data_IF_338299749365
#
_entry.id   IF_338299749365
#
_cell.length_a   1.000
_cell.length_b   1.000
_cell.length_c   1.000
_cell.angle_alpha   90.00
_cell.angle_beta   90.00
_cell.angle_gamma   90.00
#
_symmetry.space_group_name_H-M   'P 1'
#
loop_
_entity.id
_entity.type
_entity.pdbx_description
1 polymer ?
#
# COMPACT_ATOMS: atom_id res chain seq x y z
N UNK A 1 26.39 -14.42 0.32
CA UNK A 1 27.40 -13.44 -0.89
C UNK A 1 26.75 -13.88 -2.07
N UNK A 2 25.86 -13.00 -2.36
CA UNK A 2 25.25 -13.27 -3.87
C UNK A 2 26.24 -12.39 -4.57
N UNK A 3 26.45 -13.17 -5.60
CA UNK A 3 27.47 -12.66 -6.44
C UNK A 3 26.63 -11.56 -7.92
N UNK A 4 27.01 -10.54 -7.63
CA UNK A 4 26.68 -9.25 -9.21
C UNK A 4 26.83 -9.93 -9.96
N UNK A 5 26.01 -10.86 -10.69
CA UNK A 5 26.54 -11.02 -12.24
C UNK A 5 26.16 -9.70 -12.50
N UNK A 6 27.26 -8.90 -13.05
CA UNK A 6 27.99 -8.43 -13.68
C UNK A 6 27.30 -8.45 -15.58
N UNK A 7 25.76 -8.75 -15.90
CA UNK A 7 25.78 -9.13 -17.24
C UNK A 7 25.56 -7.92 -17.90
N UNK A 8 26.16 -7.76 -19.27
CA UNK A 8 26.11 -7.03 -20.34
C UNK A 8 24.83 -6.34 -20.32
N UNK A 9 24.68 -5.32 -20.45
CA UNK A 9 23.20 -4.65 -21.29
C UNK A 9 23.54 -4.40 -22.61
N UNK A 10 22.49 -5.66 -23.05
CA UNK A 10 22.57 -5.71 -24.21
C UNK A 10 21.27 -4.53 -24.81
N UNK A 11 21.39 -4.79 -26.34
CA UNK A 11 20.39 -3.54 -26.72
C UNK A 11 18.63 -3.83 -26.54
N UNK A 12 18.33 -4.76 -26.49
CA UNK A 12 17.15 -5.54 -25.94
C UNK A 12 16.76 -5.12 -24.46
N UNK A 13 17.77 -4.68 -23.21
CA UNK A 13 17.57 -4.66 -22.26
C UNK A 13 17.74 -3.26 -22.11
N UNK A 14 18.56 -2.05 -22.57
CA UNK A 14 18.55 -0.70 -23.36
C UNK A 14 16.73 -0.23 -24.07
N UNK A 15 16.25 -0.43 -24.42
CA UNK A 15 14.99 -0.82 -25.04
C UNK A 15 14.19 -0.91 -24.39
N UNK A 16 13.58 -2.22 -23.41
CA UNK A 16 13.19 -1.95 -22.13
C UNK A 16 12.80 -0.88 -21.21
N UNK A 17 14.50 -0.83 -20.71
CA UNK A 17 14.43 -0.09 -19.23
C UNK A 17 13.73 1.68 -20.42
N UNK A 18 14.18 2.02 -21.42
CA UNK A 18 13.70 3.32 -22.24
C UNK A 18 12.34 3.44 -22.51
N UNK A 19 11.70 2.22 -22.86
CA UNK A 19 9.95 1.91 -22.99
C UNK A 19 9.12 2.36 -21.35
N UNK A 20 10.47 1.69 -20.30
CA UNK A 20 9.59 1.82 -18.87
C UNK A 20 10.07 3.31 -18.33
N UNK A 21 11.08 3.94 -18.72
CA UNK A 21 11.35 5.44 -18.39
C UNK A 21 9.94 6.48 -19.07
N UNK A 22 10.03 6.37 -20.16
CA UNK A 22 9.07 7.36 -20.84
C UNK A 22 7.52 7.23 -20.64
N UNK A 23 7.10 5.60 -20.36
CA UNK A 23 5.65 5.19 -19.44
C UNK A 23 5.32 5.88 -18.57
N UNK A 24 6.43 5.71 -17.38
CA UNK A 24 6.76 6.06 -16.29
C UNK A 24 6.42 7.32 -16.09
N UNK A 25 7.24 8.22 -16.81
CA UNK A 25 7.10 9.77 -17.67
C UNK A 25 5.32 10.03 -17.58
N UNK A 26 4.92 9.41 -18.81
CA UNK A 26 3.87 9.40 -19.14
C UNK A 26 2.79 9.93 -18.20
N UNK A 27 2.84 8.61 -17.12
CA UNK A 27 1.78 8.40 -15.93
C UNK A 27 1.57 9.27 -15.14
N UNK A 28 3.33 10.36 -14.91
CA UNK A 28 3.43 11.30 -13.77
C UNK A 28 2.87 12.46 -14.10
N UNK A 29 3.23 12.69 -15.62
CA UNK A 29 2.91 14.14 -16.10
C UNK A 29 1.03 14.21 -16.48
N UNK A 30 0.84 12.71 -16.79
CA UNK A 30 -0.60 12.76 -17.27
C UNK A 30 -0.79 12.95 -18.88
N UNK A 31 -0.93 14.40 -19.28
CA UNK A 31 -0.92 14.31 -20.66
C UNK A 31 0.53 15.32 -20.64
N UNK A 32 0.98 15.10 -21.72
CA UNK A 32 2.31 15.32 -22.28
C UNK A 32 2.97 15.39 -23.25
N UNK A 33 3.77 16.10 -24.52
CA UNK A 33 3.61 16.06 -25.51
C UNK A 33 5.29 15.05 -25.56
N UNK A 34 5.47 14.29 -27.24
CA UNK A 34 6.80 13.79 -27.18
C UNK A 34 7.85 14.61 -27.01
N UNK A 35 7.33 15.82 -27.32
CA UNK A 35 9.33 16.69 -26.99
C UNK A 35 9.01 17.12 -25.52
N UNK A 36 8.18 16.90 -25.00
CA UNK A 36 8.76 17.35 -23.18
C UNK A 36 9.00 15.97 -22.41
N UNK A 37 8.43 14.66 -22.87
CA UNK A 37 9.07 13.55 -22.38
C UNK A 37 10.71 12.81 -23.34
N UNK A 38 10.73 14.08 -24.60
CA UNK A 38 12.12 13.83 -24.98
C UNK A 38 13.21 14.64 -23.89
N UNK A 39 12.44 15.82 -23.34
CA UNK A 39 13.37 16.87 -22.49
C UNK A 39 13.60 15.96 -20.68
N UNK A 40 12.20 15.58 -20.12
CA UNK A 40 12.30 14.87 -19.58
C UNK A 40 12.89 13.35 -19.09
N UNK A 41 13.18 13.14 -20.20
CA UNK A 41 13.79 11.48 -20.41
C UNK A 41 15.85 11.55 -20.86
N UNK A 42 16.19 12.60 -21.19
CA UNK A 42 16.97 13.03 -21.97
C UNK A 42 17.34 12.12 -23.04
N UNK A 43 16.22 11.67 -23.62
CA UNK A 43 16.09 10.45 -24.82
C UNK A 43 16.19 11.38 -26.07
N UNK A 44 16.71 10.96 -27.02
CA UNK A 44 16.45 11.45 -28.49
C UNK A 44 14.77 11.36 -28.69
N UNK A 45 14.59 12.87 -29.74
CA UNK A 45 13.68 12.79 -29.94
C UNK A 45 12.89 11.40 -31.12
N UNK A 46 13.40 11.44 -31.70
CA UNK A 46 13.09 10.27 -32.75
C UNK A 46 12.82 8.57 -31.66
N UNK A 47 13.89 8.55 -30.67
CA UNK A 47 13.76 7.19 -30.03
C UNK A 47 12.50 7.23 -29.43
N UNK A 48 12.00 8.58 -28.65
CA UNK A 48 10.91 8.73 -28.17
C UNK A 48 9.40 8.48 -29.23
N UNK A 49 9.85 9.08 -30.01
CA UNK A 49 8.46 9.09 -31.39
C UNK A 49 8.40 7.57 -31.43
N UNK A 50 9.58 6.58 -31.74
CA UNK A 50 9.33 4.96 -31.75
C UNK A 50 8.89 4.50 -30.73
N UNK A 51 8.84 5.08 -29.48
CA UNK A 51 8.42 4.26 -28.38
C UNK A 51 7.03 3.96 -28.10
N UNK A 52 6.80 5.93 -28.19
CA UNK A 52 5.25 6.29 -27.88
C UNK A 52 4.41 5.57 -28.87
N UNK A 53 4.89 5.70 -30.36
CA UNK A 53 3.85 4.93 -31.37
C UNK A 53 4.18 3.15 -30.94
N UNK A 54 4.85 2.47 -30.76
CA UNK A 54 4.89 1.48 -29.96
C UNK A 54 3.59 1.10 -29.03
N UNK A 55 3.73 1.72 -28.25
CA UNK A 55 2.70 1.93 -27.23
C UNK A 55 1.22 2.56 -27.62
N UNK A 56 1.24 3.43 -28.33
CA UNK A 56 -0.10 3.48 -29.50
C UNK A 56 -0.89 2.51 -30.42
N UNK A 57 -0.03 1.11 -30.55
CA UNK A 57 -0.18 0.11 -31.63
C UNK A 57 -0.48 -0.82 -31.08
N UNK A 58 0.00 -1.11 -29.53
CA UNK A 58 -0.68 -1.38 -28.36
C UNK A 58 -1.94 -1.01 -27.51
N UNK A 59 -2.04 -0.12 -27.71
CA UNK A 59 -3.52 0.24 -27.41
C UNK A 59 -3.14 1.13 -25.81
N UNK A 60 -2.05 0.91 -25.09
CA UNK A 60 -1.79 1.84 -23.55
C UNK A 60 -1.99 3.30 -23.66
N UNK A 61 -1.42 4.09 -24.67
CA UNK A 61 -1.89 5.09 -25.16
C UNK A 61 -2.21 5.91 -26.12
N UNK A 62 -2.55 6.83 -25.86
CA UNK A 62 -3.69 7.90 -27.22
C UNK A 62 -2.86 9.42 -27.23
N UNK A 63 -3.71 9.32 -28.28
CA UNK A 63 -3.58 11.50 -28.72
C UNK A 63 -4.69 12.10 -28.36
N UNK A 64 -4.63 13.32 -27.79
CA UNK A 64 -5.59 13.73 -26.86
C UNK A 64 -5.49 15.34 -27.50
N UNK A 65 -5.19 15.77 -29.00
CA UNK A 65 -5.47 17.02 -29.72
C UNK A 65 -3.80 17.45 -29.39
N UNK A 66 -4.27 18.63 -29.53
CA UNK A 66 -3.45 19.92 -29.61
C UNK A 66 -3.53 20.41 -28.61
N UNK A 67 -1.99 20.83 -27.74
CA UNK A 67 -1.56 21.26 -26.67
C UNK A 67 -0.64 22.49 -27.07
N UNK A 68 -0.97 23.31 -26.40
CA UNK A 68 0.15 24.61 -26.35
C UNK A 68 1.62 24.26 -25.81
N UNK A 69 2.53 24.35 -26.69
CA UNK A 69 3.86 24.20 -26.52
C UNK A 69 5.05 24.58 -25.97
N UNK A 70 5.70 24.75 -25.28
CA UNK A 70 7.04 26.18 -25.40
C UNK A 70 7.10 26.95 -26.61
N UNK A 71 7.47 27.92 -26.41
CA UNK A 71 7.39 29.18 -27.57
C UNK A 71 6.38 29.37 -28.55
N UNK A 72 5.00 28.71 -28.20
CA UNK A 72 4.01 28.94 -29.26
C UNK A 72 3.99 27.96 -30.14
N UNK A 73 4.33 26.93 -30.20
CA UNK A 73 4.51 25.73 -31.38
C UNK A 73 3.36 24.53 -30.24
N UNK A 74 2.07 24.28 -31.37
CA UNK A 74 1.38 23.52 -31.03
C UNK A 74 2.25 22.10 -31.29
N UNK A 75 1.93 21.33 -29.90
CA UNK A 75 2.00 19.92 -30.39
C UNK A 75 0.84 18.76 -30.42
N UNK A 76 0.84 17.78 -30.47
CA UNK A 76 0.10 16.69 -30.11
C UNK A 76 -0.21 15.91 -28.76
N UNK A 77 -0.41 16.43 -28.04
CA UNK A 77 -0.74 15.38 -26.35
C UNK A 77 -0.95 14.13 -26.38
N UNK A 78 -0.51 13.49 -25.58
CA UNK A 78 -0.36 12.07 -25.69
C UNK A 78 -0.41 11.36 -23.87
N UNK A 79 -1.41 10.50 -23.59
CA UNK A 79 -1.61 10.12 -22.21
C UNK A 79 -1.75 8.56 -22.44
N UNK A 80 -1.93 7.98 -21.19
CA UNK A 80 -2.01 6.51 -21.07
C UNK A 80 -4.31 6.80 -21.70
N UNK A 81 -4.21 5.53 -22.10
CA UNK A 81 -5.51 5.08 -22.40
C UNK A 81 -6.11 4.31 -21.06
N UNK A 82 -6.92 5.40 -20.62
CA UNK A 82 -7.24 4.60 -19.08
C UNK A 82 -7.92 3.34 -19.16
N UNK A 83 -8.86 3.18 -20.27
CA UNK A 83 -9.68 2.13 -20.41
C UNK A 83 -9.43 1.02 -21.07
N UNK A 84 -8.18 0.59 -21.64
CA UNK A 84 -7.51 -0.07 -22.24
C UNK A 84 -7.13 -1.38 -21.37
N UNK A 85 -6.16 -1.05 -20.23
CA UNK A 85 -6.03 -2.02 -19.72
C UNK A 85 -6.29 -1.77 -18.10
N UNK A 86 -6.40 -3.02 -17.19
CA UNK A 86 -6.45 -3.10 -15.77
C UNK A 86 -5.59 -4.40 -15.20
N UNK A 87 -5.79 -3.96 -13.90
CA UNK A 87 -5.25 -4.79 -12.86
C UNK A 87 -6.19 -4.80 -11.59
N UNK A 88 -6.18 -5.87 -11.06
CA UNK A 88 -6.51 -6.53 -9.50
C UNK A 88 -5.82 -6.01 -8.77
N UNK A 89 -6.40 -5.58 -7.58
CA UNK A 89 -5.73 -5.28 -6.20
C UNK A 89 -6.95 -6.08 -5.14
N UNK A 90 -6.04 -7.18 -4.43
CA UNK A 90 -6.80 -7.42 -3.20
C UNK A 90 -5.88 -7.34 -1.96
N UNK A 91 -6.84 -6.69 -1.64
CA UNK A 91 -6.75 -6.02 -0.02
C UNK A 91 -7.31 -7.14 0.68
N UNK A 92 -6.26 -8.61 1.46
CA UNK A 92 -6.89 -8.88 3.17
C UNK A 92 -6.38 -8.61 4.09
N UNK A 93 -7.64 -8.79 5.24
CA UNK A 93 -7.50 -8.07 6.47
C UNK A 93 -7.78 -9.64 7.05
N UNK A 94 -7.91 -9.20 8.50
CA UNK A 94 -8.36 -10.49 9.26
C UNK A 94 -9.59 -10.49 9.51
N UNK A 95 -10.68 -9.65 9.48
CA UNK A 95 -11.91 -9.79 9.40
C UNK A 95 -12.74 -9.43 7.79
N UNK A 96 -11.99 -9.06 7.03
CA UNK A 96 -12.69 -8.89 5.66
C UNK A 96 -11.56 -8.65 4.95
N UNK A 97 -11.93 -8.77 3.15
CA UNK A 97 -11.05 -8.93 2.37
C UNK A 97 -11.92 -7.44 1.02
N UNK A 98 -10.85 -6.81 0.32
CA UNK A 98 -11.52 -6.11 -0.70
C UNK A 98 -10.82 -6.52 -1.64
N UNK A 99 -11.49 -6.31 -3.07
CA UNK A 99 -11.02 -6.47 -4.36
C UNK A 99 -11.67 -5.24 -5.20
N UNK A 100 -10.61 -4.94 -5.42
CA UNK A 100 -10.68 -3.23 -6.90
C UNK A 100 -10.04 -3.71 -8.25
N UNK A 101 -10.87 -3.65 -9.31
CA UNK A 101 -10.17 -2.97 -10.28
C UNK A 101 -10.22 -1.65 -10.40
N UNK A 102 -8.42 -2.11 -11.17
CA UNK A 102 -7.89 -0.60 -11.38
C UNK A 102 -7.41 -0.35 -12.67
N UNK A 103 -7.75 0.82 -13.48
CA UNK A 103 -7.02 1.16 -14.69
C UNK A 103 -5.62 1.64 -14.57
N UNK A 104 -5.10 1.35 -15.67
CA UNK A 104 -3.26 1.35 -15.85
C UNK A 104 -2.89 2.66 -15.54
N UNK A 105 -3.69 3.66 -14.91
CA UNK A 105 -3.30 4.71 -14.52
C UNK A 105 -3.76 4.95 -12.90
N UNK A 106 -4.05 3.88 -12.10
CA UNK A 106 -4.16 4.01 -11.26
C UNK A 106 -6.01 4.21 -10.54
N UNK A 107 -6.51 5.04 -11.22
CA UNK A 107 -8.13 5.05 -11.15
C UNK A 107 -9.32 3.18 -10.52
N UNK A 108 -9.58 3.64 -9.58
CA UNK A 108 -10.47 2.35 -8.93
C UNK A 108 -11.67 2.14 -10.11
N UNK A 109 -12.28 1.21 -10.43
CA UNK A 109 -12.94 1.56 -11.65
C UNK A 109 -14.03 0.74 -10.28
N UNK A 110 -14.07 -0.52 -10.24
CA UNK A 110 -14.82 -1.24 -9.17
C UNK A 110 -14.41 -1.54 -8.28
N UNK A 111 -14.99 -1.92 -7.04
CA UNK A 111 -14.77 -2.46 -5.74
C UNK A 111 -15.85 -3.46 -5.11
N UNK A 112 -15.27 -4.07 -4.24
CA UNK A 112 -16.35 -5.87 -3.52
C UNK A 112 -15.70 -5.61 -2.27
N UNK A 113 -16.62 -5.74 -1.32
CA UNK A 113 -15.93 -5.94 0.10
C UNK A 113 -16.57 -7.15 0.50
N UNK A 114 -16.33 -7.88 1.21
CA UNK A 114 -16.64 -8.55 2.21
C UNK A 114 -16.43 -9.42 3.37
N UNK A 115 -16.87 -9.26 4.45
CA UNK A 115 -16.35 -9.76 6.14
C UNK A 115 -16.01 -11.14 6.07
N UNK A 116 -15.22 -11.63 6.84
CA UNK A 116 -14.83 -12.53 7.14
C UNK A 116 -15.00 -12.95 8.54
N UNK A 117 -16.27 -14.02 8.05
CA UNK A 117 -16.81 -15.04 9.96
C UNK A 117 -16.03 -15.27 10.76
N UNK A 118 -15.79 -15.22 12.04
CA UNK A 118 -14.90 -15.73 13.08
C UNK A 118 -14.87 -17.47 13.03
N UNK A 119 -14.22 -17.61 12.73
CA UNK A 119 -13.63 -19.08 12.72
C UNK A 119 -13.63 -19.70 11.40
N UNK A 120 -13.85 -18.82 10.41
CA UNK A 120 -13.79 -19.35 8.61
C UNK A 120 -12.36 -19.49 8.59
N UNK A 121 -12.48 -20.68 7.91
CA UNK A 121 -11.14 -21.27 7.57
C UNK A 121 -10.69 -20.40 5.81
N UNK A 122 -9.21 -20.70 5.75
CA UNK A 122 -8.49 -19.97 5.26
C UNK A 122 -8.89 -20.74 3.51
N UNK A 123 -9.33 -21.69 3.55
CA UNK A 123 -9.75 -22.22 2.20
C UNK A 123 -11.04 -21.71 1.97
N UNK A 124 -12.16 -21.56 2.91
CA UNK A 124 -13.52 -20.65 2.46
C UNK A 124 -13.03 -19.35 2.11
N UNK A 125 -12.58 -18.59 2.92
CA UNK A 125 -11.88 -17.15 2.19
C UNK A 125 -11.43 -17.11 1.23
N UNK A 126 -10.28 -18.59 0.69
CA UNK A 126 -9.71 -18.11 -0.55
C UNK A 126 -11.17 -18.15 -1.84
N UNK A 127 -11.93 -19.27 -1.21
CA UNK A 127 -12.88 -19.72 -2.49
C UNK A 127 -13.62 -18.45 -2.44
N UNK A 128 -14.59 -17.43 -1.63
CA UNK A 128 -14.43 -16.04 -1.32
C UNK A 128 -13.97 -15.16 -2.47
N UNK A 129 -12.60 -15.79 -1.67
CA UNK A 129 -11.91 -14.44 -2.93
C UNK A 129 -11.55 -14.85 -4.26
N UNK A 130 -11.64 -16.14 -4.44
CA UNK A 130 -11.65 -16.43 -6.46
C UNK A 130 -12.84 -16.10 -6.87
N UNK A 131 -14.61 -16.59 -6.37
CA UNK A 131 -15.80 -16.00 -6.72
C UNK A 131 -15.63 -14.48 -6.93
N UNK A 132 -15.39 -13.77 -5.98
CA UNK A 132 -15.52 -12.19 -6.01
C UNK A 132 -14.55 -11.82 -7.43
N UNK A 133 -13.34 -12.44 -7.31
CA UNK A 133 -12.11 -11.96 -8.22
C UNK A 133 -13.20 -12.42 -9.79
N UNK A 134 -14.03 -13.57 -9.89
CA UNK A 134 -14.66 -13.74 -11.25
C UNK A 134 -15.88 -12.80 -11.60
N UNK A 135 -16.06 -12.34 -10.64
CA UNK A 135 -17.11 -11.13 -11.04
C UNK A 135 -16.81 -9.90 -11.10
N UNK A 136 -15.68 -9.66 -10.32
CA UNK A 136 -14.69 -8.36 -11.06
C UNK A 136 -14.27 -8.52 -12.49
N UNK A 137 -13.71 -9.75 -13.10
CA UNK A 137 -13.34 -9.99 -14.58
C UNK A 137 -14.42 -9.66 -15.49
N UNK A 138 -15.81 -10.35 -15.06
CA UNK A 138 -16.57 -9.87 -15.31
C UNK A 138 -17.57 -9.02 -15.81
N UNK A 139 -17.01 -7.71 -14.86
CA UNK A 139 -16.98 -6.65 -15.68
C UNK A 139 -15.97 -5.79 -16.77
N UNK A 140 -15.10 -6.66 -17.29
CA UNK A 140 -14.62 -5.91 -18.43
C UNK A 140 -14.16 -7.54 -19.54
N UNK A 141 -13.27 -6.45 -20.37
CA UNK A 141 -13.03 -8.08 -21.40
C UNK A 141 -11.83 -8.65 -20.66
N UNK A 142 -11.96 -9.97 -20.48
CA UNK A 142 -10.71 -10.92 -19.72
C UNK A 142 -9.36 -10.62 -20.04
N UNK A 143 -9.09 -9.95 -21.32
CA UNK A 143 -7.95 -9.94 -21.91
C UNK A 143 -7.03 -8.64 -21.54
N UNK A 144 -8.04 -7.94 -21.28
CA UNK A 144 -7.69 -6.43 -20.86
C UNK A 144 -7.10 -6.16 -19.35
N UNK A 145 -7.23 -7.84 -18.64
CA UNK A 145 -6.38 -7.48 -17.17
C UNK A 145 -5.22 -8.09 -17.62
N UNK A 146 -4.26 -7.75 -16.87
CA UNK A 146 -3.04 -7.50 -16.74
C UNK A 146 -2.49 -8.50 -15.85
N UNK A 147 -2.89 -8.12 -14.59
CA UNK A 147 -1.86 -8.55 -13.40
C UNK A 147 -2.95 -8.76 -12.11
N UNK A 148 -2.34 -9.60 -11.30
CA UNK A 148 -3.60 -9.47 -10.08
C UNK A 148 -2.81 -9.32 -8.73
N UNK A 149 -2.77 -8.32 -8.00
CA UNK A 149 -2.31 -7.95 -7.03
C UNK A 149 -2.91 -8.59 -5.75
N UNK A 150 -1.97 -9.06 -4.31
CA UNK A 150 -2.76 -9.12 -2.68
C UNK A 150 -1.60 -8.72 -2.41
N UNK A 151 -2.60 -7.54 -1.17
CA UNK A 151 -1.46 -7.57 -0.01
C UNK A 151 -2.53 -8.09 1.19
N UNK A 152 -1.32 -8.90 1.47
CA UNK A 152 -1.62 -9.43 3.02
C UNK A 152 -0.67 -9.35 3.97
N UNK A 153 -1.61 -9.47 5.55
CA UNK A 153 -1.18 -8.64 6.49
C UNK A 153 0.09 -9.53 7.18
N UNK A 154 0.91 -9.08 7.79
CA UNK A 154 1.99 -9.54 8.00
C UNK A 154 2.35 -10.38 9.53
N UNK A 155 3.52 -10.72 9.83
CA UNK A 155 4.53 -11.14 8.75
C UNK A 155 4.44 -11.97 8.05
N UNK A 156 4.78 -11.51 6.86
CA UNK A 156 4.82 -12.19 5.36
C UNK A 156 6.20 -12.48 4.58
N UNK A 157 6.42 -13.99 4.69
CA UNK A 157 7.51 -13.96 4.26
C UNK A 157 7.92 -14.41 2.53
N UNK A 158 7.80 -13.20 2.09
CA UNK A 158 7.59 -13.14 0.56
C UNK A 158 8.40 -14.35 -0.08
N UNK A 159 9.68 -14.55 0.34
CA UNK A 159 10.21 -16.24 -0.41
C UNK A 159 9.54 -17.33 -0.45
N UNK A 160 8.61 -17.40 0.97
CA UNK A 160 7.90 -18.62 0.49
C UNK A 160 6.57 -18.55 0.51
N UNK A 161 5.81 -17.49 0.09
CA UNK A 161 4.61 -17.18 -0.02
C UNK A 161 3.52 -17.47 1.13
N UNK A 162 3.87 -16.90 2.56
CA UNK A 162 3.35 -17.66 3.72
C UNK A 162 3.17 -16.50 4.24
N UNK A 163 2.12 -16.46 5.38
CA UNK A 163 2.28 -15.85 6.45
C UNK A 163 2.86 -16.35 7.46
N UNK A 164 3.59 -15.87 8.22
CA UNK A 164 4.49 -16.45 9.51
C UNK A 164 3.87 -16.48 10.62
N UNK A 165 2.75 -15.23 10.98
CA UNK A 165 2.21 -15.34 12.41
C UNK A 165 1.23 -14.91 11.83
N UNK A 166 -0.10 -15.50 12.13
CA UNK A 166 -1.08 -14.00 11.92
C UNK A 166 -2.12 -14.29 13.60
N UNK A 167 -2.13 -13.45 14.26
CA UNK A 167 -2.66 -13.16 15.44
C UNK A 167 -4.73 -13.70 15.25
N UNK A 168 -5.31 -14.11 16.16
CA UNK A 168 -6.68 -14.73 16.17
C UNK A 168 -6.99 -15.40 15.06
N UNK A 169 -6.51 -16.20 13.93
CA UNK A 169 -6.88 -16.70 12.87
C UNK A 169 -5.67 -17.99 12.61
N UNK A 170 -6.45 -19.15 12.89
CA UNK A 170 -5.88 -20.31 12.79
C UNK A 170 -5.98 -20.73 11.54
N UNK A 171 -4.34 -21.62 11.01
CA UNK A 171 -4.60 -22.19 9.46
C UNK A 171 -3.84 -21.42 8.59
N UNK A 172 -3.92 -19.74 8.53
CA UNK A 172 -3.88 -18.96 7.62
C UNK A 172 -2.13 -19.17 7.23
N UNK A 173 -1.51 -19.48 7.91
CA UNK A 173 0.14 -19.68 7.99
C UNK A 173 0.28 -21.06 6.97
N UNK A 174 -0.58 -21.51 6.79
CA UNK A 174 -0.48 -22.95 6.05
C UNK A 174 -0.87 -22.77 4.64
N UNK A 175 -1.51 -21.78 4.19
CA UNK A 175 -2.04 -21.00 2.52
C UNK A 175 -1.51 -20.89 2.05
N UNK A 176 -0.98 -21.06 0.90
CA UNK A 176 0.13 -20.81 -0.33
C UNK A 176 -0.88 -19.56 -1.27
N UNK A 177 -1.67 -18.42 -0.67
CA UNK A 177 -2.75 -17.57 -1.47
C UNK A 177 -2.17 -17.33 -3.03
N UNK A 178 -0.30 -17.17 -3.54
CA UNK A 178 -0.17 -16.67 -5.00
C UNK A 178 -0.43 -18.36 -5.68
N UNK A 179 0.16 -19.24 -5.15
CA UNK A 179 -0.24 -20.98 -5.68
C UNK A 179 -1.58 -20.97 -6.04
N UNK A 180 -2.54 -20.67 -4.92
CA UNK A 180 -3.91 -20.77 -5.27
C UNK A 180 -4.73 -19.75 -6.23
N UNK A 181 -3.98 -18.82 -6.25
CA UNK A 181 -4.97 -18.09 -7.53
C UNK A 181 -4.33 -18.16 -8.67
N UNK A 182 -2.76 -18.73 -9.00
CA UNK A 182 -2.31 -19.57 -10.13
C UNK A 182 -2.43 -19.71 -10.36
N UNK A 183 -3.51 -21.06 -9.68
CA UNK A 183 -4.32 -22.06 -10.01
C UNK A 183 -5.62 -22.16 -10.95
N UNK A 184 -6.44 -20.59 -10.51
CA UNK A 184 -7.23 -20.40 -10.94
C UNK A 184 -7.54 -18.90 -12.03
N UNK A 185 -6.17 -18.18 -12.51
CA UNK A 185 -6.11 -17.40 -12.93
C UNK A 185 -5.17 -17.72 -13.66
N UNK A 186 -5.12 -17.06 -15.16
CA UNK A 186 -3.76 -17.20 -16.13
C UNK A 186 -2.86 -15.74 -15.81
N UNK A 187 -3.68 -14.50 -14.93
CA UNK A 187 -2.89 -13.56 -14.69
C UNK A 187 -1.31 -13.64 -13.71
N UNK A 188 -0.08 -13.03 -13.94
CA UNK A 188 0.80 -13.40 -12.76
C UNK A 188 0.06 -12.51 -11.57
N UNK A 189 0.65 -12.90 -10.53
CA UNK A 189 0.22 -12.42 -9.35
C UNK A 189 1.54 -12.43 -8.68
N UNK A 190 1.10 -11.08 -7.88
CA UNK A 190 2.06 -9.98 -7.23
C UNK A 190 1.66 -10.36 -5.91
N UNK A 191 2.46 -10.54 -4.94
CA UNK A 191 2.08 -10.35 -3.62
C UNK A 191 3.17 -9.49 -2.74
N UNK A 192 2.79 -8.89 -1.94
CA UNK A 192 3.19 -7.88 -1.28
C UNK A 192 2.84 -7.77 0.71
N UNK A 193 3.67 -7.34 1.52
CA UNK A 193 2.83 -6.42 2.80
C UNK A 193 1.80 -5.62 2.84
N UNK A 194 1.05 -5.73 3.13
CA UNK A 194 -0.17 -4.68 3.63
C UNK A 194 0.41 -2.90 3.80
N UNK A 195 1.06 -2.72 4.83
CA UNK A 195 1.71 -1.99 5.18
C UNK A 195 2.97 -1.22 4.19
N UNK A 196 3.38 -2.03 3.57
CA UNK A 196 4.49 -2.01 2.22
C UNK A 196 3.58 -1.07 1.18
N UNK A 197 2.55 -1.95 0.90
CA UNK A 197 1.24 -1.39 0.04
C UNK A 197 0.88 0.08 0.44
N UNK A 198 0.27 0.07 1.77
CA UNK A 198 -0.33 1.38 2.28
C UNK A 198 0.97 2.32 1.85
N UNK A 199 2.13 2.46 2.21
CA UNK A 199 3.72 3.12 1.62
C UNK A 199 3.63 3.75 0.58
N UNK A 200 3.03 2.24 -0.50
CA UNK A 200 3.57 2.69 -1.86
C UNK A 200 2.50 3.69 -1.97
N UNK A 201 1.14 3.64 -1.78
CA UNK A 201 -0.04 4.39 -2.13
C UNK A 201 0.52 5.67 -1.94
N UNK A 202 0.79 6.44 -0.92
CA UNK A 202 1.49 7.22 -0.30
C UNK A 202 2.35 8.02 -1.95
N UNK A 203 3.05 7.17 -2.10
CA UNK A 203 4.62 7.95 -2.99
C UNK A 203 3.63 8.03 -4.27
N UNK A 204 2.70 7.12 -4.39
CA UNK A 204 2.02 6.59 -6.14
C UNK A 204 1.09 8.34 -5.92
N UNK A 205 0.25 8.49 -5.10
CA UNK A 205 -1.09 9.19 -4.95
C UNK A 205 -0.78 10.31 -4.25
N UNK A 206 -0.25 10.54 -3.31
CA UNK A 206 0.05 12.20 -2.89
C UNK A 206 1.25 13.04 -3.48
N UNK A 207 0.82 14.05 -4.42
CA UNK A 207 1.82 14.87 -4.86
C UNK A 207 2.24 15.72 -4.10
N UNK A 208 2.01 15.90 -2.49
CA UNK A 208 2.79 16.23 -1.85
C UNK A 208 4.14 16.21 -1.27
N UNK A 209 4.41 14.67 -1.29
CA UNK A 209 5.55 13.32 -1.01
C UNK A 209 6.54 14.08 -1.66
N UNK A 210 7.84 14.13 -1.48
CA UNK A 210 8.67 14.53 -2.48
C UNK A 210 9.44 13.07 -2.00
N UNK A 211 9.42 12.22 -3.12
CA UNK A 211 9.67 10.88 -3.79
C UNK A 211 10.88 10.35 -3.02
N UNK A 212 11.83 11.37 -3.04
CA UNK A 212 13.46 11.02 -2.41
C UNK A 212 13.59 11.34 -1.20
N UNK A 213 12.53 11.59 0.05
CA UNK A 213 12.69 11.88 1.08
C UNK A 213 12.63 10.52 1.94
N UNK A 214 12.77 10.52 2.67
CA UNK A 214 12.28 9.16 3.80
C UNK A 214 11.29 9.48 4.43
N UNK A 215 10.32 7.91 4.28
CA UNK A 215 8.83 8.54 4.89
C UNK A 215 8.58 6.98 5.50
N UNK A 216 7.81 6.85 6.64
CA UNK A 216 7.02 5.73 7.56
C UNK A 216 5.75 5.93 7.13
N UNK A 217 5.01 5.05 6.14
CA UNK A 217 3.61 4.59 6.56
C UNK A 217 3.38 3.63 7.83
N UNK A 218 2.24 3.95 8.44
CA UNK A 218 2.35 2.92 9.41
C UNK A 218 0.24 2.70 10.03
N UNK A 219 0.55 1.68 9.27
CA UNK A 219 -0.86 0.85 9.12
C UNK A 219 -1.61 0.53 10.99
N UNK A 220 -2.41 1.14 10.90
CA UNK A 220 -2.86 1.13 12.92
C UNK A 220 -4.66 0.31 12.47
N UNK A 221 -4.47 -0.42 12.37
CA UNK A 221 -5.71 -1.20 12.28
C UNK A 221 -5.85 -2.40 12.99
N UNK A 222 -6.51 -4.01 12.81
CA UNK A 222 -6.85 -5.13 13.60
C UNK A 222 -5.13 -5.16 14.20
N UNK A 223 -3.90 -4.69 13.33
CA UNK A 223 -2.47 -4.85 13.73
C UNK A 223 -2.16 -3.29 13.44
N UNK A 224 -0.75 -3.65 13.79
CA UNK A 224 -0.11 -2.46 13.81
C UNK A 224 1.33 -2.90 12.84
N UNK A 225 0.79 -2.46 11.64
CA UNK A 225 2.65 -2.30 10.61
C UNK A 225 3.15 -1.19 10.10
N UNK A 226 4.57 -1.04 9.45
CA UNK A 226 5.03 -0.08 9.04
C UNK A 226 5.96 -0.69 7.92
N UNK A 227 5.34 0.48 7.01
CA UNK A 227 6.17 0.54 5.21
C UNK A 227 6.69 1.85 5.65
N UNK A 228 8.41 0.91 5.34
CA UNK A 228 9.56 1.67 5.44
C UNK A 228 10.03 2.37 3.98
N UNK A 229 9.94 3.43 3.71
CA UNK A 229 10.57 4.15 2.51
C UNK A 229 11.59 4.96 2.52
N UNK A 230 13.01 4.52 2.13
CA UNK A 230 13.60 4.82 1.88
C UNK A 230 14.47 5.17 0.09
N UNK A 231 14.04 6.63 -0.02
CA UNK A 231 14.93 7.46 -1.33
C UNK A 231 13.64 6.63 -2.50
N UNK A 232 12.68 6.80 -1.95
CA UNK A 232 11.78 6.10 -2.64
C UNK A 232 11.64 4.63 -3.20
N UNK A 233 12.53 3.66 -2.51
CA UNK A 233 12.73 2.23 -2.24
C UNK A 233 11.51 1.75 -0.71
N UNK A 234 10.99 0.95 -1.16
CA UNK A 234 10.34 0.32 0.12
C UNK A 234 11.63 -0.67 1.05
N UNK A 235 12.17 -0.38 1.62
CA UNK A 235 12.82 -1.32 2.33
C UNK A 235 12.26 -2.81 3.15
N UNK A 236 12.70 -3.62 2.34
CA UNK A 236 11.98 -4.46 2.98
C UNK A 236 12.65 -5.81 3.77
N UNK A 237 14.04 -5.55 3.67
CA UNK A 237 14.81 -6.49 4.52
C UNK A 237 15.34 -7.74 4.29
N UNK A 238 15.98 -8.68 4.63
CA UNK A 238 16.27 -10.03 4.19
C UNK A 238 14.96 -10.97 3.91
N UNK A 239 14.02 -10.79 4.81
CA UNK A 239 12.86 -12.39 4.70
C UNK A 239 12.06 -11.38 4.07
N UNK A 240 11.79 -9.96 3.36
CA UNK A 240 10.55 -9.37 3.33
C UNK A 240 9.83 -8.75 4.42
N UNK A 241 10.20 -9.07 5.25
CA UNK A 241 9.18 -9.00 7.19
C UNK A 241 10.03 -7.27 7.75
N UNK A 242 10.51 -6.57 7.06
CA UNK A 242 11.00 -5.31 7.29
C UNK A 242 9.68 -4.48 7.83
N UNK A 243 9.55 -3.84 9.02
CA UNK A 243 8.12 -2.65 9.43
C UNK A 243 7.37 -3.41 10.42
N UNK A 244 7.58 -4.76 10.95
CA UNK A 244 6.69 -5.34 11.96
C UNK A 244 7.20 -4.11 13.42
N UNK A 245 6.97 -3.30 13.25
CA UNK A 245 6.79 -2.26 14.32
C UNK A 245 5.38 -2.83 15.41
N UNK A 246 4.53 -3.36 15.13
CA UNK A 246 3.96 -3.30 16.05
C UNK A 246 4.20 -4.74 16.86
N UNK A 247 5.36 -5.66 16.42
CA UNK A 247 6.05 -6.39 17.35
C UNK A 247 7.42 -6.31 17.93
N UNK A 248 7.45 -4.98 17.81
CA UNK A 248 8.41 -4.09 19.11
C UNK A 248 8.26 -4.16 20.15
N UNK A 249 8.72 -4.18 21.16
CA UNK A 249 8.42 -4.14 22.71
C UNK A 249 8.85 -2.71 23.28
N UNK A 250 6.92 -2.28 23.98
CA UNK A 250 7.13 -0.66 24.55
C UNK A 250 7.32 -1.00 25.89
N UNK A 251 7.28 -2.22 26.62
CA UNK A 251 7.09 -2.38 27.95
C UNK A 251 7.45 -3.91 27.97
N UNK A 252 9.10 -4.31 28.74
CA UNK A 252 9.28 -5.44 28.51
C UNK A 252 8.81 -6.22 29.52
N UNK A 253 7.80 -6.06 30.54
CA UNK A 253 6.90 -6.76 31.90
C UNK A 253 5.74 -6.67 31.25
N UNK A 254 5.37 -6.92 29.74
CA UNK A 254 4.06 -6.38 29.57
C UNK A 254 3.18 -7.86 28.88
N UNK A 255 2.26 -7.99 28.32
CA UNK A 255 1.32 -9.15 28.09
C UNK A 255 1.86 -9.81 26.51
N UNK A 256 1.64 -11.37 27.01
CA UNK A 256 2.60 -11.82 25.95
C UNK A 256 2.09 -11.73 24.74
N UNK A 257 2.69 -11.26 23.66
CA UNK A 257 2.12 -11.36 22.31
C UNK A 257 2.61 -12.82 21.80
N UNK A 258 1.18 -13.34 20.90
CA UNK A 258 1.68 -14.66 19.62
C UNK A 258 2.98 -14.50 18.92
N UNK A 259 3.61 -13.44 18.32
CA UNK A 259 4.39 -13.63 17.73
C UNK A 259 5.82 -14.05 18.97
N UNK A 260 5.41 -14.66 20.02
CA UNK A 260 6.73 -15.30 20.79
C UNK A 260 6.90 -14.20 21.86
N UNK A 261 6.88 -12.83 21.38
CA UNK A 261 7.69 -11.65 22.23
C UNK A 261 6.79 -11.18 23.43
N UNK A 262 7.34 -10.31 24.00
CA UNK A 262 6.25 -9.95 25.29
C UNK A 262 6.12 -7.95 25.24
N UNK A 263 5.18 -7.50 25.53
CA UNK A 263 4.83 -6.26 25.61
C UNK A 263 5.33 -5.52 24.51
N UNK A 264 4.46 -6.15 23.48
CA UNK A 264 4.53 -5.41 21.75
C UNK A 264 3.34 -4.51 21.65
N UNK A 265 4.05 -3.13 20.80
CA UNK A 265 3.14 -2.10 20.45
C UNK A 265 1.84 -2.64 20.11
N UNK A 266 1.43 -3.27 19.25
CA UNK A 266 0.37 -4.06 19.06
C UNK A 266 -0.29 -4.58 20.23
N UNK A 267 0.01 -5.01 21.10
CA UNK A 267 -1.16 -5.09 22.31
C UNK A 267 -1.39 -3.79 23.33
N UNK A 268 -1.06 -2.93 23.15
CA UNK A 268 -1.37 -1.43 23.54
C UNK A 268 -2.24 -0.80 22.79
N UNK A 269 -2.14 -0.72 21.22
CA UNK A 269 -3.10 0.16 20.11
C UNK A 269 -3.15 -0.22 18.84
N UNK A 270 -4.30 -1.12 18.72
CA UNK A 270 -4.74 -1.39 17.80
C UNK A 270 -6.68 -0.95 17.55
N UNK A 271 -6.89 -1.66 16.83
CA UNK A 271 -8.60 -1.76 17.11
C UNK A 271 -8.94 -3.05 17.23
N UNK A 272 -8.65 -3.95 17.51
CA UNK A 272 -8.94 -5.35 18.33
C UNK A 272 -9.15 -4.74 20.47
N UNK A 273 -7.90 -3.91 20.27
CA UNK A 273 -7.61 -3.64 21.84
C UNK A 273 -8.34 -2.81 22.35
N UNK A 274 -8.28 -1.24 20.85
CA UNK A 274 -9.28 -0.35 21.82
C UNK A 274 -11.11 -0.87 22.07
N UNK A 275 -11.12 -1.77 21.16
CA UNK A 275 -13.04 -2.51 21.01
C UNK A 275 -13.17 -3.45 22.68
N UNK A 276 -12.06 -4.06 22.32
CA UNK A 276 -12.07 -5.10 23.89
C UNK A 276 -11.79 -4.00 25.39
N UNK A 277 -11.23 -3.37 25.65
CA UNK A 277 -10.79 -2.37 26.41
C UNK A 277 -11.67 -1.07 26.60
N UNK A 278 -12.44 -0.59 25.90
CA UNK A 278 -14.12 -0.44 26.07
C UNK A 278 -15.36 -0.78 26.54
N UNK A 279 -15.08 -2.36 25.66
CA UNK A 279 -16.30 -3.22 26.32
C UNK A 279 -15.93 -3.96 27.72
N UNK A 280 -14.75 -3.57 28.01
CA UNK A 280 -14.34 -4.23 29.47
C UNK A 280 -14.47 -2.67 30.26
N UNK A 281 -14.46 -2.01 30.14
CA UNK A 281 -14.82 -0.45 31.36
C UNK A 281 -16.34 -0.49 31.26
N UNK A 282 -16.93 -0.48 30.41
CA UNK A 282 -18.27 -0.24 30.24
C UNK A 282 -18.99 -1.80 31.16
N UNK A 283 -18.45 -2.79 31.60
CA UNK A 283 -19.10 -4.03 31.98
C UNK A 283 -20.29 -4.70 31.80
N UNK A 284 -20.24 -4.23 30.27
CA UNK A 284 -21.84 -4.91 29.53
C UNK A 284 -21.02 -5.82 28.46
N UNK A 285 -20.24 -6.43 27.92
CA UNK A 285 -19.68 -7.72 27.31
C UNK A 285 -20.31 -7.77 26.11
N UNK A 286 -20.90 -6.50 25.66
CA UNK A 286 -20.96 -6.03 24.16
C UNK A 286 -19.26 -5.97 23.23
N UNK A 287 -19.53 -6.29 21.83
CA UNK A 287 -18.57 -6.28 21.11
C UNK A 287 -18.66 -4.95 20.15
N UNK A 288 -17.97 -4.10 20.04
CA UNK A 288 -17.99 -3.12 19.35
C UNK A 288 -16.88 -2.67 18.39
N UNK A 289 -17.97 -2.38 17.02
CA UNK A 289 -17.08 -1.83 15.82
C UNK A 289 -16.24 -0.46 15.75
N UNK A 290 -15.40 -0.17 14.78
CA UNK A 290 -14.71 1.19 14.88
C UNK A 290 -15.60 1.91 14.34
N UNK A 291 -17.15 1.58 13.57
CA UNK A 291 -17.56 2.55 13.40
C UNK A 291 -18.74 3.07 14.47
N UNK A 292 -19.26 2.24 15.52
CA UNK A 292 -19.44 2.37 16.87
C UNK A 292 -19.08 2.88 17.48
N UNK A 293 -17.59 2.75 17.74
CA UNK A 293 -16.73 3.61 18.35
C UNK A 293 -16.46 4.80 17.96
N UNK A 294 -16.24 5.02 16.25
CA UNK A 294 -16.33 6.76 16.29
C UNK A 294 -17.54 7.65 16.30
N UNK A 295 -18.46 6.75 16.67
CA UNK A 295 -19.56 7.54 16.76
C UNK A 295 -19.73 7.60 17.94
N UNK A 296 -19.50 6.85 18.77
CA UNK A 296 -18.99 7.19 20.63
C UNK A 296 -18.26 8.20 20.76
N UNK A 297 -17.44 8.51 20.08
CA UNK A 297 -16.14 9.66 19.92
C UNK A 297 -16.85 11.06 19.81
N UNK A 298 -17.27 10.79 18.45
CA UNK A 298 -18.63 12.03 18.01
C UNK A 298 -19.04 12.50 19.20
N UNK A 299 -20.05 11.56 19.82
CA UNK A 299 -20.94 11.99 21.10
C UNK A 299 -20.48 12.55 22.08
N UNK A 300 -18.70 12.39 21.95
CA UNK A 300 -18.26 12.34 23.36
C UNK A 300 -17.95 11.37 24.64
N UNK A 301 -18.28 10.57 24.01
CA UNK A 301 -18.33 9.29 25.20
C UNK A 301 -17.09 9.46 25.93
N UNK A 302 -16.81 9.85 27.27
CA UNK A 302 -15.41 9.75 27.89
C UNK A 302 -14.97 8.63 28.15
N UNK A 303 -15.59 7.33 28.13
CA UNK A 303 -14.98 5.81 28.12
C UNK A 303 -14.39 5.64 26.77
N UNK A 304 -14.62 5.89 25.90
CA UNK A 304 -14.29 5.77 24.41
C UNK A 304 -13.28 6.62 24.41
N UNK A 305 -13.22 8.11 24.58
CA UNK A 305 -12.38 8.86 24.09
C UNK A 305 -10.96 8.76 25.00
N UNK A 306 -11.14 8.55 26.25
CA UNK A 306 -10.06 8.20 27.65
C UNK A 306 -9.05 7.13 26.48
N UNK A 307 -9.91 5.93 26.25
CA UNK A 307 -9.42 5.02 25.88
C UNK A 307 -8.42 4.95 24.48
N UNK A 308 -8.97 5.31 23.57
CA UNK A 308 -8.40 5.91 22.02
C UNK A 308 -7.36 7.10 22.57
N UNK A 309 -7.31 8.54 23.03
CA UNK A 309 -6.35 9.11 23.95
C UNK A 309 -4.95 7.59 24.58
N UNK A 310 -5.38 7.02 25.03
CA UNK A 310 -4.07 6.72 25.60
C UNK A 310 -3.55 5.03 24.82
N UNK A 311 -4.61 4.81 23.77
CA UNK A 311 -3.92 4.00 22.63
C UNK A 311 -2.97 4.52 21.70
N UNK A 312 -3.68 6.10 21.72
CA UNK A 312 -2.84 6.97 20.79
C UNK A 312 -1.19 7.49 21.09
N UNK A 313 -1.54 7.22 22.60
CA UNK A 313 0.04 7.57 23.32
C UNK A 313 0.75 6.52 23.33
N UNK A 314 0.43 5.34 23.38
CA UNK A 314 0.83 3.83 23.40
C UNK A 314 1.73 3.64 21.92
N UNK A 315 1.11 4.09 20.58
CA UNK A 315 1.22 4.45 19.09
C UNK A 315 2.54 5.52 19.32
N UNK A 316 2.51 6.71 19.79
CA UNK A 316 3.68 7.55 20.18
C UNK A 316 4.94 6.89 20.67
N UNK A 317 4.89 6.41 21.71
CA UNK A 317 6.15 5.60 22.11
C UNK A 317 6.12 4.81 20.86
N UNK A 318 5.68 3.92 20.58
CA UNK A 318 6.15 2.81 19.95
C UNK A 318 6.95 3.82 18.40
N UNK A 319 6.46 5.18 17.91
CA UNK A 319 7.08 6.13 17.00
C UNK A 319 8.46 6.27 17.39
N UNK A 320 8.55 6.86 18.35
CA UNK A 320 9.74 7.48 19.03
C UNK A 320 10.95 6.23 18.82
N UNK A 321 10.69 4.80 18.78
CA UNK A 321 11.43 3.69 18.40
C UNK A 321 11.73 4.25 16.84
N UNK A 322 10.65 4.38 16.33
CA UNK A 322 11.05 3.89 14.77
C UNK A 322 11.68 5.46 14.57
N UNK A 323 11.22 6.20 14.54
CA UNK A 323 11.95 7.38 14.36
C UNK A 323 13.66 7.69 14.81
N UNK A 324 14.04 7.12 15.57
CA UNK A 324 14.83 7.13 16.04
C UNK A 324 15.79 5.74 15.85
N UNK A 325 15.10 5.24 15.08
CA UNK A 325 16.03 3.79 14.16
C UNK A 325 16.23 4.47 12.74
N UNK A 326 15.09 5.38 12.16
CA UNK A 326 15.37 5.35 10.60
C UNK A 326 15.33 6.58 10.01
N UNK A 327 15.32 7.49 11.28
CA UNK A 327 15.57 9.27 10.91
C UNK A 327 14.74 9.88 9.73
N UNK A 328 13.29 9.33 9.82
CA UNK A 328 12.59 9.75 8.69
C UNK A 328 11.47 11.23 8.96
N UNK A 329 11.97 12.23 8.11
CA UNK A 329 11.00 13.52 8.21
C UNK A 329 9.78 13.25 7.86
N UNK A 330 9.09 12.25 7.43
CA UNK A 330 7.86 12.05 7.35
C UNK A 330 6.96 10.91 8.33
N UNK A 331 6.07 10.81 8.95
CA UNK A 331 5.37 9.60 9.25
C UNK A 331 3.57 10.27 8.87
N UNK A 332 3.34 9.08 7.82
CA UNK A 332 1.68 8.90 7.54
C UNK A 332 1.21 7.98 8.55
N UNK A 333 0.19 8.47 9.42
CA UNK A 333 -0.82 7.36 10.14
C UNK A 333 -1.43 6.88 9.11
N UNK A 334 -1.87 5.83 8.75
CA UNK A 334 -3.16 5.01 7.89
C UNK A 334 -3.96 3.86 8.58
N UNK A 335 -4.90 3.78 7.76
CA UNK A 335 -5.82 1.92 8.23
C UNK A 335 -6.64 2.77 8.93
N UNK A 336 -7.43 1.47 9.27
CA UNK A 336 -8.79 1.79 9.91
C UNK A 336 -9.00 3.02 11.14
N UNK A 337 -8.27 2.61 11.87
CA UNK A 337 -7.83 3.14 13.43
C UNK A 337 -7.39 4.87 13.21
N UNK A 338 -6.78 5.26 12.27
CA UNK A 338 -6.05 6.77 11.41
C UNK A 338 -7.12 7.81 11.63
N UNK A 339 -8.81 6.93 10.95
CA UNK A 339 -9.91 7.90 10.71
C UNK A 339 -10.73 7.52 11.29
N UNK A 340 -10.81 7.53 13.13
CA UNK A 340 -11.80 7.60 13.78
C UNK A 340 -11.99 8.81 14.27
N UNK A 341 -10.83 9.40 14.32
CA UNK A 341 -11.11 10.92 14.96
C UNK A 341 -9.27 11.33 14.73
N UNK A 342 -8.88 12.09 13.16
CA UNK A 342 -7.45 12.48 13.15
C UNK A 342 -7.03 13.66 13.91
N UNK A 343 -7.28 14.44 14.52
CA UNK A 343 -7.16 15.59 15.39
C UNK A 343 -6.67 15.46 16.56
N UNK A 344 -7.45 14.13 17.44
CA UNK A 344 -6.98 13.48 18.68
C UNK A 344 -6.07 13.01 18.86
N UNK A 345 -6.03 11.51 17.26
CA UNK A 345 -4.60 11.05 17.00
C UNK A 345 -3.75 11.55 16.97
N UNK A 346 -3.11 12.92 16.07
CA UNK A 346 -2.68 14.13 15.95
C UNK A 346 -2.00 14.55 17.18
N UNK A 347 -2.96 14.96 17.92
CA UNK A 347 -2.91 15.81 19.42
C UNK A 347 -1.82 14.99 20.21
N UNK A 348 -2.16 13.41 20.33
CA UNK A 348 -1.57 12.63 21.31
C UNK A 348 -0.38 12.10 20.67
N UNK A 349 -0.43 11.85 19.86
CA UNK A 349 1.04 11.21 19.15
C UNK A 349 1.97 12.21 19.07
N UNK A 350 1.89 13.84 18.90
CA UNK A 350 2.51 14.76 18.63
C UNK A 350 3.14 15.38 19.77
N UNK A 351 1.74 14.87 20.98
CA UNK A 351 2.75 15.62 22.52
C UNK A 351 3.90 14.59 22.63
N UNK A 352 3.66 13.15 22.49
CA UNK A 352 4.23 12.07 23.10
C UNK A 352 5.70 12.47 22.17
N UNK A 353 5.55 12.64 20.78
CA UNK A 353 6.95 12.88 19.86
C UNK A 353 8.04 13.74 20.69
N UNK A 354 7.08 15.30 20.82
CA UNK A 354 7.64 16.26 21.43
C UNK A 354 8.57 16.21 22.45
N UNK A 355 8.08 15.13 23.63
CA UNK A 355 8.41 15.18 24.91
C UNK A 355 9.57 14.34 24.48
N UNK A 356 9.42 13.16 23.84
CA UNK A 356 10.56 12.29 23.88
C UNK A 356 11.67 12.26 22.72
N UNK A 357 11.14 12.67 21.93
CA UNK A 357 12.49 13.09 20.51
C UNK A 357 13.58 13.72 21.14
N UNK A 358 15.08 14.21 20.79
CA UNK A 358 15.58 15.19 20.44
C UNK A 358 15.16 16.48 19.67
N UNK A 359 15.12 17.67 20.15
CA UNK A 359 14.62 18.79 19.48
C UNK A 359 14.88 19.44 18.09
N UNK A 360 15.91 18.56 17.87
CA UNK A 360 16.05 18.62 16.03
C UNK A 360 15.82 17.64 15.46
N UNK A 361 15.54 16.32 15.91
CA UNK A 361 14.82 15.58 15.11
C UNK A 361 13.10 16.08 15.02
N UNK A 362 12.88 16.08 16.17
CA UNK A 362 11.59 16.70 16.42
C UNK A 362 10.74 17.83 15.55
N UNK A 363 11.87 18.96 15.46
CA UNK A 363 11.25 20.01 14.20
C UNK A 363 11.51 19.55 12.92
N UNK A 364 12.30 18.93 12.64
CA UNK A 364 11.98 18.43 11.25
C UNK A 364 11.49 16.97 10.95
N UNK A 365 10.91 16.70 11.64
CA UNK A 365 9.66 15.31 11.67
C UNK A 365 8.22 15.78 11.32
N UNK A 366 7.19 15.16 10.31
CA UNK A 366 6.24 15.89 10.05
C UNK A 366 5.17 14.75 10.28
N UNK A 367 4.37 14.57 11.32
CA UNK A 367 3.32 13.51 11.07
C UNK A 367 2.34 14.21 10.47
N UNK A 368 1.07 13.27 10.15
CA UNK A 368 0.04 13.58 9.44
C UNK A 368 -0.51 12.20 8.74
N UNK A 369 -2.38 12.46 8.86
CA UNK A 369 -3.08 10.84 8.68
C UNK A 369 -3.22 11.17 6.90
N UNK A 370 -2.98 9.82 6.45
CA UNK A 370 -3.11 9.30 5.21
C UNK A 370 -4.44 10.07 4.58
N UNK A 371 -4.72 11.11 3.77
CA UNK A 371 -5.88 11.47 2.82
C UNK A 371 -5.58 11.36 1.45
N UNK A 372 -4.48 10.41 0.70
CA UNK A 372 -4.77 10.89 -0.52
C UNK A 372 -5.46 9.87 -1.70
N UNK A 373 -5.84 8.53 -0.77
CA UNK A 373 -7.09 7.97 -1.08
C UNK A 373 -7.74 7.09 0.39
N UNK A 374 -9.18 6.33 -0.68
CA UNK A 374 -9.74 6.26 0.68
C UNK A 374 -9.70 4.97 1.81
N UNK A 375 -8.81 4.24 0.44
CA UNK A 375 -7.92 2.78 1.28
C UNK A 375 -6.67 2.76 0.84
N UNK A 376 -5.65 2.99 1.45
CA UNK A 376 -4.38 3.16 1.34
C UNK A 376 -3.73 1.65 0.80
N UNK A 377 -3.74 0.70 1.75
CA UNK A 377 -3.77 -0.42 1.29
C UNK A 377 -4.09 -0.97 -0.17
N UNK A 378 -5.69 -1.41 -0.20
CA UNK A 378 -5.78 -1.56 -1.55
C UNK A 378 -5.05 -0.58 -2.47
N UNK A 379 -5.04 0.61 -2.55
CA UNK A 379 -4.72 1.35 -3.94
C UNK A 379 -3.61 1.38 -4.30
N UNK A 380 -2.69 0.98 -2.87
CA UNK A 380 -1.39 0.80 -2.99
C UNK A 380 -0.74 -0.58 -3.76
N UNK A 381 -1.34 -1.74 -3.54
CA UNK A 381 -1.38 -2.93 -4.32
C UNK A 381 -1.71 -2.84 -5.99
N UNK A 382 -2.94 -2.12 -5.86
CA UNK A 382 -3.46 -1.61 -7.23
C UNK A 382 -1.96 -0.88 -8.26
N UNK A 383 -1.71 -0.09 -6.91
CA UNK A 383 -0.39 0.45 -7.85
C UNK A 383 0.63 -0.35 -8.21
N UNK A 384 1.16 -0.98 -6.93
CA UNK A 384 2.14 -1.77 -7.02
C UNK A 384 2.42 -2.85 -8.77
N UNK A 385 1.27 -3.40 -8.42
CA UNK A 385 0.64 -4.44 -9.51
C UNK A 385 0.60 -3.67 -11.18
N UNK A 386 0.52 -1.87 -11.28
CA UNK A 386 0.86 -1.46 -12.15
C UNK A 386 2.15 -0.96 -12.71
N UNK A 387 2.72 -0.85 -11.51
CA UNK A 387 4.19 -0.42 -11.35
C UNK A 387 4.99 -1.74 -11.96
N UNK A 388 4.90 -2.77 -12.06
CA UNK A 388 5.54 -4.13 -12.31
C UNK A 388 5.00 -4.49 -13.50
N UNK A 389 3.84 -4.25 -14.15
CA UNK A 389 3.33 -4.49 -15.33
C UNK A 389 3.97 -3.06 -16.31
N UNK A 390 4.10 -2.09 -15.93
CA UNK A 390 4.74 -0.67 -16.55
C UNK A 390 6.40 -1.05 -16.77
N UNK A 391 6.62 -1.58 -15.91
CA UNK A 391 8.14 -1.77 -15.87
C UNK A 391 8.78 -3.07 -17.16
N UNK A 392 7.69 -3.53 -17.63
CA UNK A 392 7.77 -5.15 -18.49
C UNK A 392 6.62 -4.45 -19.53
N UNK A 393 5.94 -3.54 -20.32
CA UNK A 393 4.78 -3.58 -20.69
C UNK A 393 4.48 -4.77 -22.20
N UNK A 394 6.13 -5.19 -22.50
CA UNK A 394 6.34 -6.03 -23.54
C UNK A 394 5.55 -7.22 -23.41
N UNK A 395 5.84 -7.97 -22.12
CA UNK A 395 6.06 -8.87 -21.56
C UNK A 395 3.95 -9.61 -21.50
N UNK A 396 3.34 -8.07 -21.06
CA UNK A 396 2.17 -8.14 -20.96
C UNK A 396 1.30 -8.22 -21.97
N UNK A 397 1.46 -7.07 -22.89
CA UNK A 397 0.69 -6.50 -24.32
C UNK A 397 1.26 -7.34 -25.64
N UNK A 398 2.27 -7.72 -26.25
CA UNK A 398 2.69 -8.48 -26.92
C UNK A 398 2.81 -9.80 -27.03
N UNK A 399 1.48 -10.55 -27.62
CA UNK A 399 1.42 -11.87 -27.06
C UNK A 399 2.05 -12.41 -28.52
#
# INVERSE_FOLDING_TARGET
>A
MAGNDLKGVNQDSIQSMNRTLIIKLLREQGVCSRANLAKLSGLKKATVTYIVNDFISWGCVREVGLMQGDKGRRSIGITLAEDSYYVIGIRLARRNFKIGLFSINGRLIHMKQQQIESGQSPDRTMEYIINNIHAVVDQVEPDKILAIGMAIPGPFIKQEGKIAVLTETAGWGNMAFKEELEKHFSYPVFMEHDANAGAYAQIWYDKTIDKNSSLIYVAIGQGVGAGIVYHGEIIKGELGIAGEIGHTTINYDGPRCECGNRGCLEKYCSSIVLARNIARKRGRGEQYDLGQIGEMIEVGDMAAMDEFRTECRYLGYGLVNVVNSFNSSVIILGDEMSHINDDIMLEEVDHVLKERLLPEVYSNLKVKVSKAVKDSVLHGIGAICINEVLGNLELYLVK
#
